data_IF_055497157797
#
_entry.id   IF_055497157797
#
_cell.length_a   1.000
_cell.length_b   1.000
_cell.length_c   1.000
_cell.angle_alpha   90.00
_cell.angle_beta   90.00
_cell.angle_gamma   90.00
#
_symmetry.space_group_name_H-M   'P 1'
#
loop_
_entity.id
_entity.type
_entity.pdbx_description
1 polymer ?
#
# COMPACT_ATOMS: atom_id res chain seq x y z
N UNK A 1 -5.49 -28.27 7.31
CA UNK A 1 -4.55 -26.78 6.97
C UNK A 1 -5.55 -25.58 7.05
N UNK A 2 -5.40 -25.30 8.10
CA UNK A 2 -6.31 -23.67 8.46
C UNK A 2 -5.54 -22.45 8.18
N UNK A 3 -6.34 -22.23 7.05
CA UNK A 3 -5.25 -20.76 6.61
C UNK A 3 -5.90 -19.79 7.27
N UNK A 4 -5.06 -18.80 7.30
CA UNK A 4 -4.94 -18.07 8.62
C UNK A 4 -5.32 -16.98 7.89
N UNK A 5 -5.51 -15.50 8.31
CA UNK A 5 -5.76 -14.22 7.61
C UNK A 5 -4.60 -13.76 7.49
N UNK A 6 -4.38 -13.69 5.80
CA UNK A 6 -3.05 -13.08 5.67
C UNK A 6 -2.78 -11.68 5.89
N UNK A 7 -1.57 -11.03 5.94
CA UNK A 7 -0.82 -9.75 6.65
C UNK A 7 -1.81 -8.56 5.75
N UNK A 8 -1.94 -8.30 4.59
CA UNK A 8 -2.91 -7.30 4.51
C UNK A 8 -4.51 -7.31 5.34
N UNK A 9 -5.18 -8.35 5.08
CA UNK A 9 -6.20 -8.13 5.86
C UNK A 9 -6.17 -7.85 7.27
N UNK A 10 -4.83 -8.22 7.61
CA UNK A 10 -4.70 -8.36 9.42
C UNK A 10 -4.63 -7.26 9.57
N UNK A 11 -3.79 -6.38 8.94
CA UNK A 11 -3.52 -4.94 8.41
C UNK A 11 -4.75 -4.00 8.67
N UNK A 12 -5.36 -4.47 7.70
CA UNK A 12 -6.72 -3.42 7.90
C UNK A 12 -7.33 -3.36 8.58
N UNK A 13 -7.79 -4.86 9.31
CA UNK A 13 -8.47 -4.99 10.27
C UNK A 13 -7.91 -4.56 11.57
N UNK A 14 -6.56 -3.93 11.90
CA UNK A 14 -5.90 -2.95 12.54
C UNK A 14 -6.16 -2.06 12.82
N UNK A 15 -6.23 -1.45 11.39
CA UNK A 15 -6.17 0.17 11.07
C UNK A 15 -7.71 0.46 11.53
N UNK A 16 -8.93 -0.29 11.76
CA UNK A 16 -10.08 0.07 11.90
C UNK A 16 -10.75 0.04 10.65
N UNK A 17 -10.21 -0.49 9.82
CA UNK A 17 -11.46 -0.77 8.02
C UNK A 17 -12.65 -2.00 8.80
N UNK A 18 -13.40 -2.04 7.52
CA UNK A 18 -14.33 -2.92 8.04
C UNK A 18 -13.91 -3.83 6.54
N UNK A 19 -12.84 -4.92 6.79
CA UNK A 19 -13.01 -5.91 5.37
C UNK A 19 -14.28 -7.36 5.89
N UNK A 20 -15.01 -7.53 5.31
CA UNK A 20 -16.29 -8.59 5.51
C UNK A 20 -15.90 -9.79 5.58
N UNK A 21 -14.90 -10.16 4.78
CA UNK A 21 -14.61 -10.94 4.45
C UNK A 21 -13.56 -11.74 6.15
N UNK A 22 -12.93 -10.92 6.29
CA UNK A 22 -11.61 -10.86 7.15
C UNK A 22 -12.71 -10.65 8.41
N UNK A 23 -13.81 -9.82 8.89
CA UNK A 23 -14.51 -10.20 10.04
C UNK A 23 -15.46 -11.20 10.54
N UNK A 24 -15.83 -11.87 9.32
CA UNK A 24 -16.29 -12.99 9.21
C UNK A 24 -15.43 -14.11 9.64
N UNK A 25 -13.97 -14.45 8.92
CA UNK A 25 -13.08 -15.31 9.72
C UNK A 25 -12.91 -15.12 11.07
N UNK A 26 -13.12 -14.29 11.41
CA UNK A 26 -12.26 -13.69 13.35
C UNK A 26 -13.28 -14.20 13.82
N UNK A 27 -15.26 -14.70 13.49
CA UNK A 27 -15.78 -15.48 14.07
C UNK A 27 -15.83 -16.86 13.84
N UNK A 28 -14.88 -17.64 13.35
CA UNK A 28 -14.76 -18.95 12.91
C UNK A 28 -13.19 -19.31 13.43
N UNK A 29 -11.88 -18.33 13.81
CA UNK A 29 -10.93 -18.38 13.87
C UNK A 29 -10.22 -17.68 15.40
N UNK A 30 -10.55 -18.84 16.34
CA UNK A 30 -9.83 -18.57 17.63
C UNK A 30 -8.55 -17.23 17.71
N UNK A 31 -7.58 -18.10 16.96
CA UNK A 31 -6.10 -17.98 17.07
C UNK A 31 -5.77 -16.42 16.33
N UNK A 32 -6.61 -16.00 15.25
CA UNK A 32 -6.42 -14.60 15.20
C UNK A 32 -7.24 -13.48 15.40
N UNK A 33 -8.21 -13.82 16.26
CA UNK A 33 -8.88 -12.99 16.82
C UNK A 33 -8.28 -12.98 18.20
N UNK A 34 -7.35 -14.17 18.86
CA UNK A 34 -6.82 -13.76 19.92
C UNK A 34 -5.48 -12.93 19.62
N UNK A 35 -4.69 -12.63 18.20
CA UNK A 35 -3.37 -11.96 17.62
C UNK A 35 -4.27 -10.60 17.73
N UNK A 36 -5.50 -10.61 16.76
CA UNK A 36 -6.03 -9.10 16.42
C UNK A 36 -5.73 -8.22 18.26
N UNK A 37 -6.48 -9.22 18.79
CA UNK A 37 -6.83 -8.63 20.31
C UNK A 37 -5.39 -8.36 20.94
N UNK A 38 -4.38 -9.09 20.91
CA UNK A 38 -3.04 -8.89 21.64
C UNK A 38 -2.39 -7.66 21.01
N UNK A 39 -2.85 -7.51 19.97
CA UNK A 39 -2.10 -6.41 19.01
C UNK A 39 -2.54 -4.85 18.99
N UNK A 40 -3.88 -5.00 19.21
CA UNK A 40 -4.30 -3.84 19.56
C UNK A 40 -4.48 -3.46 21.07
N UNK A 41 -4.24 -4.36 22.00
CA UNK A 41 -3.75 -3.91 23.14
C UNK A 41 -2.82 -3.55 23.54
N UNK A 42 -1.32 -3.76 23.23
CA UNK A 42 -0.13 -3.59 22.19
C UNK A 42 -0.02 -1.85 21.87
N UNK A 43 -1.00 -1.64 20.83
CA UNK A 43 -0.90 -0.42 20.63
C UNK A 43 -1.83 0.54 21.93
N UNK A 44 -2.72 0.25 22.02
CA UNK A 44 -3.46 0.86 23.19
C UNK A 44 -2.07 1.39 24.11
N UNK A 45 -1.47 0.43 24.73
CA UNK A 45 -0.59 0.69 25.56
C UNK A 45 0.39 2.11 25.14
N UNK A 46 0.89 1.18 24.19
CA UNK A 46 2.32 2.27 23.44
C UNK A 46 1.76 3.91 23.21
N UNK A 47 0.27 3.78 22.79
CA UNK A 47 -0.27 5.33 22.59
C UNK A 47 -0.91 6.27 24.44
N UNK A 48 -0.80 5.33 25.38
CA UNK A 48 -1.17 5.77 26.58
C UNK A 48 0.75 6.42 26.98
N UNK A 49 1.39 4.99 27.18
CA UNK A 49 3.16 5.70 27.31
C UNK A 49 2.71 7.20 26.35
N UNK A 50 2.86 7.29 24.94
CA UNK A 50 3.37 7.79 24.30
C UNK A 50 2.83 9.60 24.67
N UNK A 51 1.29 9.67 25.22
CA UNK A 51 0.73 10.62 25.50
C UNK A 51 1.48 10.93 27.22
N UNK A 52 1.60 10.02 28.13
CA UNK A 52 2.49 10.52 29.40
C UNK A 52 3.83 10.49 29.16
N UNK A 53 4.37 10.25 28.08
CA UNK A 53 6.09 11.14 27.82
C UNK A 53 5.53 11.81 27.19
N UNK A 54 4.77 13.03 26.72
CA UNK A 54 4.45 14.13 25.75
C UNK A 54 4.49 14.78 26.76
N UNK A 55 3.41 14.65 27.84
CA UNK A 55 2.61 15.42 29.14
C UNK A 55 3.75 15.95 30.05
N UNK A 56 4.75 14.45 30.56
CA UNK A 56 5.85 14.79 31.47
C UNK A 56 7.50 15.79 30.43
N UNK A 57 6.65 15.83 29.38
CA UNK A 57 7.67 16.94 28.44
C UNK A 57 7.32 18.35 28.77
N UNK A 58 5.80 18.23 28.55
CA UNK A 58 5.38 19.81 28.55
C UNK A 58 5.55 20.42 29.61
N UNK A 59 5.83 19.87 31.14
CA UNK A 59 6.10 20.34 32.57
C UNK A 59 7.13 20.07 33.12
N UNK A 60 8.20 19.10 31.75
CA UNK A 60 9.81 19.80 32.37
C UNK A 60 10.49 20.62 31.92
N UNK A 61 9.88 21.52 30.84
CA UNK A 61 10.36 23.33 30.28
C UNK A 61 10.01 23.87 31.16
N UNK A 62 10.83 24.56 32.53
CA UNK A 62 10.73 25.63 32.93
C UNK A 62 11.18 26.79 31.67
N UNK A 63 10.66 27.57 30.88
CA UNK A 63 10.84 28.31 29.66
C UNK A 63 11.40 29.36 30.88
N UNK A 64 12.85 29.42 31.04
CA UNK A 64 13.54 30.43 32.17
C UNK A 64 13.78 30.73 30.35
N UNK A 65 13.46 32.38 30.54
CA UNK A 65 14.51 32.99 29.19
C UNK A 65 15.44 33.22 29.97
N UNK A 66 16.40 32.70 29.10
CA UNK A 66 17.86 32.52 29.03
C UNK A 66 18.41 33.89 29.31
N UNK A 67 18.87 34.58 29.87
CA UNK A 67 19.07 35.75 30.36
C UNK A 67 20.69 35.20 29.96
N UNK A 68 20.46 35.61 28.63
CA UNK A 68 22.43 35.76 28.31
C UNK A 68 22.76 36.87 28.64
N UNK A 69 24.10 36.96 29.82
CA UNK A 69 24.93 38.00 30.18
C UNK A 69 25.60 38.82 28.89
N UNK A 70 25.42 39.77 28.47
CA UNK A 70 25.43 40.50 27.16
C UNK A 70 26.97 40.48 26.55
N UNK A 71 27.16 39.22 26.15
CA UNK A 71 27.87 38.96 24.86
C UNK A 71 27.71 39.10 23.54
N UNK A 72 27.48 40.40 23.06
CA UNK A 72 27.35 40.68 21.73
C UNK A 72 27.90 40.02 20.52
N UNK A 73 28.13 38.83 20.65
CA UNK A 73 29.14 38.01 19.64
C UNK A 73 28.49 38.83 18.22
N UNK A 74 29.45 39.39 17.56
CA UNK A 74 29.76 39.73 16.37
C UNK A 74 29.80 38.60 15.15
N UNK A 75 28.75 37.74 14.74
CA UNK A 75 28.89 36.68 14.30
C UNK A 75 28.87 37.43 12.91
N UNK A 76 30.02 37.14 11.97
CA UNK A 76 29.85 37.57 10.73
C UNK A 76 28.90 37.13 9.93
N UNK A 77 27.95 37.99 9.04
CA UNK A 77 27.09 37.52 7.92
C UNK A 77 27.10 35.98 7.87
N UNK A 78 28.26 35.84 7.28
CA UNK A 78 28.79 34.25 6.46
C UNK A 78 28.26 33.40 7.05
N UNK A 79 28.42 33.43 9.01
CA UNK A 79 28.39 32.28 9.39
C UNK A 79 27.03 31.51 9.59
N UNK A 80 25.84 32.60 9.09
CA UNK A 80 24.97 31.91 8.94
C UNK A 80 24.43 31.59 7.74
N UNK A 81 25.21 32.19 6.67
CA UNK A 81 24.85 31.58 5.32
C UNK A 81 25.79 30.11 5.32
N UNK A 82 27.02 29.89 5.73
CA UNK A 82 27.42 28.38 5.71
C UNK A 82 26.67 27.67 6.51
N UNK A 83 25.79 27.51 7.97
CA UNK A 83 24.72 26.90 8.67
C UNK A 83 23.84 26.63 7.57
N UNK A 84 23.04 27.20 6.85
CA UNK A 84 22.08 27.46 5.71
C UNK A 84 22.21 26.48 4.71
N UNK A 85 23.82 26.66 3.99
CA UNK A 85 23.97 25.58 2.83
C UNK A 85 24.31 23.81 3.37
N UNK A 86 24.75 24.29 4.66
CA UNK A 86 25.13 22.88 5.93
C UNK A 86 23.98 21.65 5.76
N UNK A 87 22.55 22.73 5.64
CA UNK A 87 21.60 21.53 6.18
C UNK A 87 20.74 21.55 4.65
N UNK A 88 20.98 22.10 3.57
CA UNK A 88 20.31 21.97 2.71
C UNK A 88 21.32 20.94 1.71
N UNK A 89 22.44 21.44 1.37
CA UNK A 89 23.12 19.93 0.97
C UNK A 89 22.45 18.38 1.42
N UNK A 90 22.82 18.30 2.25
CA UNK A 90 22.29 16.90 3.05
C UNK A 90 20.99 16.06 2.55
N UNK A 91 20.18 16.93 2.54
CA UNK A 91 19.06 16.78 2.48
C UNK A 91 18.47 16.69 0.84
N UNK A 92 18.87 17.70 -0.67
CA UNK A 92 19.30 16.99 -1.40
C UNK A 92 19.48 15.44 -1.88
N UNK A 93 20.74 15.45 -1.41
CA UNK A 93 21.94 13.90 -1.42
C UNK A 93 20.81 13.40 -1.20
N UNK A 94 20.49 12.89 0.15
CA UNK A 94 19.36 11.74 0.55
C UNK A 94 18.17 11.35 -0.15
N UNK A 95 17.63 12.37 -0.91
CA UNK A 95 16.53 12.37 -1.76
C UNK A 95 16.89 11.82 -2.79
N UNK A 96 17.78 12.22 -3.30
CA UNK A 96 18.69 11.74 -5.00
C UNK A 96 19.00 10.56 -4.69
N UNK A 97 19.09 10.05 -3.61
CA UNK A 97 19.46 8.29 -3.12
C UNK A 97 18.24 7.49 -2.83
N UNK A 98 17.05 7.77 -2.75
CA UNK A 98 15.99 7.53 -2.48
C UNK A 98 15.37 7.42 -3.72
N UNK A 99 15.37 8.53 -4.24
CA UNK A 99 14.89 8.27 -5.94
C UNK A 99 15.48 7.28 -6.77
N UNK A 100 16.83 6.78 -6.22
CA UNK A 100 17.23 6.25 -7.25
C UNK A 100 16.85 4.63 -6.79
N UNK A 101 16.86 4.46 -5.95
CA UNK A 101 16.38 3.00 -5.27
C UNK A 101 14.86 2.68 -5.73
N UNK A 102 13.85 3.74 -5.81
CA UNK A 102 12.52 3.59 -5.88
C UNK A 102 12.99 3.57 -7.49
N UNK A 103 13.44 3.66 -8.05
CA UNK A 103 13.47 3.94 -9.79
C UNK A 103 14.09 2.61 -9.93
N UNK A 104 15.41 1.95 -9.37
CA UNK A 104 15.31 0.75 -9.22
C UNK A 104 14.05 -0.28 -9.04
N UNK A 105 13.67 -0.61 -7.77
CA UNK A 105 12.56 -0.99 -7.58
C UNK A 105 11.03 -0.97 -8.71
N UNK A 106 10.60 -0.14 -9.48
CA UNK A 106 10.17 0.16 -10.26
C UNK A 106 10.67 -0.66 -11.99
N UNK A 107 11.82 -0.32 -12.04
CA UNK A 107 12.16 -0.98 -13.02
C UNK A 107 12.56 -2.37 -12.92
N UNK A 108 12.87 -2.90 -12.10
CA UNK A 108 12.45 -4.46 -11.37
C UNK A 108 11.34 -4.95 -11.25
N UNK A 109 10.19 -4.43 -10.85
CA UNK A 109 8.93 -5.01 -11.04
C UNK A 109 8.71 -4.85 -12.80
N UNK A 110 9.13 -4.03 -13.50
CA UNK A 110 8.50 -3.95 -14.68
C UNK A 110 9.22 -4.98 -15.64
N UNK A 111 9.80 -5.70 -14.83
CA UNK A 111 10.98 -6.41 -15.80
C UNK A 111 10.73 -7.75 -15.29
N UNK A 112 9.61 -7.99 -14.20
CA UNK A 112 8.97 -9.12 -13.16
C UNK A 112 7.90 -9.53 -14.42
N UNK A 113 7.03 -8.68 -14.11
CA UNK A 113 5.57 -8.27 -15.29
C UNK A 113 6.28 -8.95 -16.61
N UNK A 114 7.19 -8.13 -17.14
CA UNK A 114 7.31 -8.62 -18.85
C UNK A 114 7.89 -10.11 -19.23
N UNK A 115 8.61 -10.62 -17.43
CA UNK A 115 8.52 -12.42 -17.90
C UNK A 115 7.51 -13.57 -17.40
N UNK A 116 6.36 -12.73 -16.51
CA UNK A 116 5.16 -13.35 -16.46
C UNK A 116 4.21 -13.35 -17.46
N UNK A 117 4.47 -12.23 -18.81
CA UNK A 117 3.72 -12.16 -19.66
C UNK A 117 4.23 -12.91 -20.87
N UNK A 118 5.50 -13.32 -20.74
CA UNK A 118 6.23 -14.51 -21.38
C UNK A 118 6.03 -15.51 -21.39
N UNK A 119 5.76 -15.99 -20.03
CA UNK A 119 5.20 -17.23 -19.40
C UNK A 119 3.90 -17.30 -19.38
N UNK A 120 2.88 -17.01 -19.33
CA UNK A 120 1.74 -16.80 -20.07
C UNK A 120 1.25 -17.07 -21.30
N UNK A 121 2.16 -16.41 -22.23
CA UNK A 121 2.45 -16.46 -23.87
C UNK A 121 2.88 -18.03 -23.85
N UNK A 122 3.49 -18.42 -23.34
CA UNK A 122 4.10 -19.63 -23.41
C UNK A 122 3.29 -20.60 -23.52
N UNK A 123 2.68 -20.57 -22.23
CA UNK A 123 1.80 -21.91 -21.82
C UNK A 123 0.17 -21.75 -22.91
N UNK A 124 -0.09 -20.23 -23.13
CA UNK A 124 -1.26 -20.20 -23.96
C UNK A 124 -0.61 -21.05 -25.62
N UNK A 125 0.17 -20.62 -26.03
CA UNK A 125 0.90 -21.16 -26.94
C UNK A 125 1.13 -22.81 -27.00
N UNK A 126 1.26 -23.64 -25.81
CA UNK A 126 1.62 -25.06 -25.40
C UNK A 126 -0.11 -25.53 -25.75
N UNK A 127 -1.33 -24.23 -24.77
CA UNK A 127 -2.57 -24.95 -24.91
C UNK A 127 -2.76 -25.43 -26.12
N UNK A 128 -2.63 -24.37 -27.28
CA UNK A 128 -3.27 -24.08 -28.08
C UNK A 128 -2.97 -25.00 -28.98
N UNK A 129 -1.67 -25.95 -29.07
CA UNK A 129 -1.45 -26.56 -29.44
C UNK A 129 -1.67 -28.20 -29.53
N UNK A 130 -2.08 -28.32 -27.93
CA UNK A 130 -2.91 -29.62 -27.67
C UNK A 130 -3.85 -29.68 -27.61
N UNK A 131 -4.39 -28.77 -27.62
CA UNK A 131 -6.10 -28.77 -27.80
C UNK A 131 -6.14 -29.65 -29.54
N UNK A 132 -6.48 -30.50 -29.49
CA UNK A 132 -6.99 -31.44 -30.61
C UNK A 132 -8.21 -30.57 -31.04
N UNK A 133 -8.77 -31.04 -32.80
CA UNK A 133 -9.63 -30.31 -33.50
C UNK A 133 -11.26 -31.03 -33.17
N UNK A 134 -11.01 -31.68 -32.14
CA UNK A 134 -12.04 -32.78 -31.53
C UNK A 134 -13.05 -31.78 -30.80
N UNK A 135 -12.55 -30.56 -30.30
CA UNK A 135 -13.52 -29.46 -29.97
C UNK A 135 -13.76 -28.20 -30.19
N UNK A 136 -13.76 -28.35 -31.75
CA UNK A 136 -14.85 -27.49 -32.75
C UNK A 136 -16.21 -27.13 -31.98
N UNK A 137 -16.82 -26.01 -31.86
CA UNK A 137 -18.43 -26.52 -31.29
C UNK A 137 -18.80 -26.35 -31.99
N UNK A 138 -19.58 -27.13 -32.30
CA UNK A 138 -21.05 -27.57 -33.39
C UNK A 138 -21.10 -25.96 -33.89
N UNK A 139 -20.96 -25.27 -34.92
CA UNK A 139 -21.42 -23.98 -35.80
C UNK A 139 -23.33 -24.80 -35.84
N UNK A 140 -23.97 -24.02 -34.42
CA UNK A 140 -25.60 -24.16 -35.82
C UNK A 140 -25.57 -23.44 -36.34
N UNK A 141 -26.05 -23.86 -37.43
CA UNK A 141 -26.29 -23.21 -38.72
C UNK A 141 -27.80 -22.48 -38.27
N UNK A 142 -27.58 -21.20 -37.91
CA UNK A 142 -28.37 -20.18 -38.05
C UNK A 142 -29.22 -19.74 -39.20
N UNK A 143 -29.75 -20.96 -39.64
CA UNK A 143 -30.54 -20.60 -41.06
C UNK A 143 -32.36 -21.29 -40.69
N UNK A 144 -33.24 -20.49 -40.62
CA UNK A 144 -34.63 -20.33 -40.07
C UNK A 144 -34.61 -19.91 -38.65
N UNK A 145 -35.24 -19.33 -38.18
CA UNK A 145 -36.60 -18.49 -38.62
C UNK A 145 -37.18 -16.99 -38.29
N UNK A 146 -37.42 -17.09 -39.74
CA UNK A 146 -37.93 -15.11 -40.01
C UNK A 146 -39.57 -14.99 -39.58
N UNK A 147 -40.15 -14.38 -38.56
CA UNK A 147 -41.30 -13.66 -37.76
C UNK A 147 -41.86 -12.52 -38.89
N UNK A 148 -41.95 -12.82 -39.86
CA UNK A 148 -43.49 -11.92 -40.29
C UNK A 148 -44.41 -11.43 -38.77
N UNK A 149 -43.55 -9.82 -38.74
CA UNK A 149 -44.81 -8.55 -38.39
C UNK A 149 -44.88 -7.15 -39.02
N UNK A 150 -45.80 -6.97 -39.48
CA UNK A 150 -46.18 -5.76 -39.95
C UNK A 150 -46.49 -4.56 -39.07
N UNK A 151 -45.95 -3.50 -39.62
CA UNK A 151 -46.25 -2.49 -39.10
C UNK A 151 -47.72 -1.78 -39.77
N UNK A 152 -48.31 -1.36 -39.14
CA UNK A 152 -50.08 -0.96 -39.52
C UNK A 152 -49.46 1.01 -39.81
N UNK A 153 -50.33 1.13 -40.92
CA UNK A 153 -50.38 2.51 -41.46
C UNK A 153 -51.85 2.63 -40.67
N UNK A 154 -51.91 3.95 -39.77
CA UNK A 154 -51.92 5.13 -39.98
C UNK A 154 -53.00 5.57 -41.15
N UNK A 155 -54.35 5.39 -40.57
CA UNK A 155 -54.89 6.81 -40.54
C UNK A 155 -56.29 7.05 -40.21
#
# INVERSE_FOLDING_TARGET
MNAHLNDEAFAALLAGEQVESATHHLTLCAHCRQELTSARLALGQLRIASIDWSEAQQFARPVAPAQSPGMAWRMPRFALAGIALAVLIPSAWFAHLEQREAAQRTAATLADHTRDDQLLNAVRRELAEEVAPSMQPLMIDQTATQPEDAPSQQE
#
